data_IF_634063752354
#
_entry.id   IF_634063752354
#
_cell.length_a   1.000
_cell.length_b   1.000
_cell.length_c   1.000
_cell.angle_alpha   90.00
_cell.angle_beta   90.00
_cell.angle_gamma   90.00
#
_symmetry.space_group_name_H-M   'P 1'
#
loop_
_entity.id
_entity.type
_entity.pdbx_description
1 polymer ?
#
# COMPACT_ATOMS: atom_id res chain seq x y z
N UNK A 1 -35.27 36.54 26.54
CA UNK A 1 -35.00 36.16 24.86
C UNK A 1 -36.32 35.58 24.58
N UNK A 2 -36.37 36.13 22.95
CA UNK A 2 -37.80 35.32 22.94
C UNK A 2 -37.71 34.11 22.34
N UNK A 3 -38.83 32.89 22.34
CA UNK A 3 -38.73 31.96 22.28
C UNK A 3 -38.55 31.55 20.82
N UNK A 4 -38.36 32.48 19.81
CA UNK A 4 -38.22 32.66 18.24
C UNK A 4 -36.77 32.31 18.26
N UNK A 5 -35.84 33.08 19.27
CA UNK A 5 -34.61 32.59 18.88
C UNK A 5 -33.84 31.70 19.74
N UNK A 6 -34.63 30.78 20.79
CA UNK A 6 -34.05 29.65 21.20
C UNK A 6 -34.34 28.72 20.05
N UNK A 7 -35.18 28.67 19.38
CA UNK A 7 -35.32 27.95 18.33
C UNK A 7 -34.45 27.86 17.31
N UNK A 8 -34.32 29.24 17.04
CA UNK A 8 -32.95 29.30 16.12
C UNK A 8 -31.85 28.50 15.82
N UNK A 9 -31.25 28.75 17.83
CA UNK A 9 -30.62 28.78 18.16
C UNK A 9 -30.04 26.99 18.16
N UNK A 10 -31.09 26.76 18.49
CA UNK A 10 -31.14 24.55 18.36
C UNK A 10 -30.92 24.33 17.28
N UNK A 11 -31.98 25.38 16.01
CA UNK A 11 -31.77 24.56 14.62
C UNK A 11 -30.09 24.64 13.99
N UNK A 12 -30.03 25.98 14.08
CA UNK A 12 -28.42 26.06 13.83
C UNK A 12 -27.36 25.16 14.52
N UNK A 13 -27.07 25.20 15.61
CA UNK A 13 -26.36 23.91 16.83
C UNK A 13 -26.85 22.45 16.03
N UNK A 14 -28.17 21.88 15.76
CA UNK A 14 -27.96 20.49 15.07
C UNK A 14 -27.17 20.63 13.94
N UNK A 15 -27.87 22.00 13.15
CA UNK A 15 -26.81 22.09 11.64
C UNK A 15 -25.42 21.50 11.65
N UNK A 16 -25.05 22.42 12.58
CA UNK A 16 -23.71 22.45 12.82
C UNK A 16 -23.03 21.22 13.63
N UNK A 17 -23.85 20.74 13.90
CA UNK A 17 -23.55 19.50 14.64
C UNK A 17 -23.58 17.96 13.58
N UNK A 18 -24.33 18.23 12.62
CA UNK A 18 -24.81 17.40 11.53
C UNK A 18 -23.41 17.38 10.77
N UNK A 19 -23.42 18.89 10.14
CA UNK A 19 -21.60 18.78 9.53
C UNK A 19 -20.64 18.43 10.08
N UNK A 20 -20.56 18.33 11.37
CA UNK A 20 -19.03 17.97 12.04
C UNK A 20 -19.31 16.39 12.76
N UNK A 21 -20.30 15.64 12.65
CA UNK A 21 -20.21 14.66 12.21
C UNK A 21 -20.28 13.70 11.00
N UNK A 22 -20.61 14.71 10.16
CA UNK A 22 -20.61 14.51 8.60
C UNK A 22 -18.96 14.67 7.71
N UNK A 23 -18.50 15.96 8.31
CA UNK A 23 -16.77 15.92 8.18
C UNK A 23 -16.09 15.39 9.25
N UNK A 24 -16.05 15.05 10.29
CA UNK A 24 -15.59 14.53 11.08
C UNK A 24 -15.45 13.04 10.77
N UNK A 25 -16.70 12.17 10.32
CA UNK A 25 -16.41 10.81 9.95
C UNK A 25 -16.20 10.42 8.98
N UNK A 26 -16.24 11.60 7.81
CA UNK A 26 -15.16 10.94 7.17
C UNK A 26 -13.92 11.55 6.81
N UNK A 27 -13.64 12.15 7.59
CA UNK A 27 -11.66 12.14 7.71
C UNK A 27 -11.47 11.05 8.79
N UNK A 28 -11.64 10.49 9.48
CA UNK A 28 -11.68 9.79 10.69
C UNK A 28 -12.26 8.17 9.99
N UNK A 29 -13.06 7.94 9.23
CA UNK A 29 -13.32 6.33 9.05
C UNK A 29 -13.08 6.13 7.84
N UNK A 30 -13.25 7.13 6.85
CA UNK A 30 -12.23 6.38 5.53
C UNK A 30 -11.03 6.21 5.36
N UNK A 31 -9.83 6.96 6.26
CA UNK A 31 -8.67 6.31 6.21
C UNK A 31 -8.64 5.20 6.83
N UNK A 32 -9.30 4.67 8.20
CA UNK A 32 -9.41 3.14 8.55
C UNK A 32 -9.77 2.23 7.58
N UNK A 33 -11.03 2.27 6.97
CA UNK A 33 -11.40 1.53 5.99
C UNK A 33 -10.12 1.13 4.98
N UNK A 34 -9.70 2.22 4.22
CA UNK A 34 -8.54 2.38 3.79
C UNK A 34 -7.25 1.28 4.32
N UNK A 35 -6.87 1.64 5.64
CA UNK A 35 -6.34 0.58 6.31
C UNK A 35 -6.50 -0.70 6.96
N UNK A 36 -8.00 -1.14 6.93
CA UNK A 36 -8.04 -2.45 6.71
C UNK A 36 -7.97 -3.18 5.44
N UNK A 37 -8.24 -2.48 4.41
CA UNK A 37 -8.30 -2.79 2.80
C UNK A 37 -6.73 -3.10 2.83
N UNK A 38 -5.66 -2.19 2.92
CA UNK A 38 -4.49 -2.43 2.67
C UNK A 38 -3.57 -3.19 3.63
N UNK A 39 -4.32 -3.75 5.01
CA UNK A 39 -4.19 -5.10 5.78
C UNK A 39 -4.54 -6.23 4.74
N UNK A 40 -5.70 -6.15 4.64
CA UNK A 40 -6.32 -7.35 3.47
C UNK A 40 -5.09 -8.10 2.55
N UNK A 41 -5.08 -6.34 1.78
CA UNK A 41 -4.00 -6.76 0.15
C UNK A 41 -2.79 -7.01 0.72
N UNK A 42 -2.24 -6.67 1.67
CA UNK A 42 -0.91 -7.16 2.12
C UNK A 42 -0.75 -8.23 2.55
N UNK A 43 -1.80 -9.06 3.68
CA UNK A 43 -1.60 -10.43 3.69
C UNK A 43 -1.80 -11.27 2.79
N UNK A 44 -2.11 -10.71 1.47
CA UNK A 44 -2.28 -11.85 0.50
C UNK A 44 -0.93 -12.13 0.34
N UNK A 45 -0.02 -11.18 0.26
CA UNK A 45 1.59 -11.87 0.02
C UNK A 45 2.56 -11.94 1.35
N UNK A 46 2.21 -11.65 2.73
CA UNK A 46 2.49 -11.53 3.60
C UNK A 46 2.66 -13.22 4.69
N UNK A 47 0.63 -13.57 3.99
CA UNK A 47 0.63 -15.11 4.62
C UNK A 47 1.80 -16.03 3.82
N UNK A 48 2.05 -15.86 2.53
CA UNK A 48 2.57 -16.51 1.54
C UNK A 48 3.99 -17.15 2.30
N UNK A 49 4.01 -18.47 3.06
CA UNK A 49 5.25 -19.20 3.09
C UNK A 49 6.48 -18.86 2.35
N UNK A 50 7.68 -18.38 3.66
CA UNK A 50 8.74 -18.60 2.82
C UNK A 50 9.13 -19.79 2.20
N UNK A 51 10.03 -20.25 1.07
CA UNK A 51 10.42 -21.60 0.89
C UNK A 51 11.62 -21.47 1.49
N UNK A 52 11.76 -23.15 1.52
CA UNK A 52 13.64 -23.33 2.31
C UNK A 52 14.78 -22.58 1.84
N UNK A 53 15.14 -22.30 2.85
CA UNK A 53 17.16 -20.78 2.49
C UNK A 53 16.32 -19.40 1.86
N UNK A 54 15.33 -18.93 1.87
CA UNK A 54 14.75 -17.56 1.68
C UNK A 54 14.54 -17.10 3.20
N UNK A 55 14.84 -15.59 3.04
CA UNK A 55 14.78 -15.27 4.46
C UNK A 55 14.13 -13.71 4.08
N UNK A 56 13.01 -13.26 5.02
CA UNK A 56 12.73 -11.61 4.89
C UNK A 56 13.37 -10.71 5.22
N UNK A 57 14.17 -10.04 4.81
CA UNK A 57 15.01 -8.99 5.20
C UNK A 57 13.71 -7.92 5.84
N UNK A 58 13.37 -7.12 4.82
CA UNK A 58 12.27 -6.16 5.57
C UNK A 58 10.33 -6.22 4.73
N UNK A 59 10.01 -5.60 4.78
CA UNK A 59 8.71 -5.37 4.47
C UNK A 59 8.14 -4.13 4.52
N UNK A 60 7.40 -3.73 3.10
CA UNK A 60 6.30 -2.95 3.22
C UNK A 60 5.13 -2.80 3.08
N UNK A 61 4.52 -1.88 3.15
CA UNK A 61 3.10 -1.66 3.19
C UNK A 61 2.23 -0.18 3.21
N UNK A 62 2.17 0.11 1.69
CA UNK A 62 1.17 1.95 2.18
C UNK A 62 0.39 1.79 1.10
N UNK A 63 -0.67 2.72 1.64
CA UNK A 63 -1.60 3.71 0.68
C UNK A 63 -1.25 4.91 0.40
N UNK A 64 -1.47 5.37 -0.95
CA UNK A 64 -1.18 6.62 -1.25
C UNK A 64 -0.85 6.84 -2.83
N UNK A 65 -0.95 7.88 -3.35
CA UNK A 65 -1.03 8.45 -4.56
C UNK A 65 0.62 7.44 -5.22
N UNK A 66 1.00 6.34 -5.55
CA UNK A 66 2.23 6.29 -6.03
C UNK A 66 2.79 6.58 -7.33
N UNK A 67 2.09 7.23 -8.28
CA UNK A 67 1.91 7.71 -9.94
C UNK A 67 1.55 8.99 -9.80
N UNK A 68 2.32 9.95 -10.72
CA UNK A 68 2.02 11.37 -10.78
C UNK A 68 0.74 11.62 -11.06
N UNK A 69 -0.16 10.71 -11.14
CA UNK A 69 -1.51 11.39 -12.31
C UNK A 69 -2.81 11.08 -11.69
N UNK A 70 -3.77 11.86 -11.11
CA UNK A 70 -5.15 11.85 -10.79
C UNK A 70 -5.01 11.55 -9.46
N UNK A 71 -6.71 11.55 -9.14
CA UNK A 71 -7.45 11.59 -7.54
C UNK A 71 -7.62 9.90 -7.29
N UNK A 72 -6.50 9.38 -6.73
CA UNK A 72 -6.84 7.82 -6.44
C UNK A 72 -5.99 7.54 -5.43
N UNK A 73 -6.58 6.36 -4.74
CA UNK A 73 -5.59 5.40 -3.78
C UNK A 73 -4.84 4.42 -4.59
N UNK A 74 -3.65 4.68 -4.20
CA UNK A 74 -2.95 2.65 -4.64
C UNK A 74 -2.71 2.11 -3.40
N UNK A 75 -2.64 0.63 -3.46
CA UNK A 75 -2.03 0.07 -2.93
C UNK A 75 -0.34 -0.81 -2.74
N UNK A 76 0.31 -0.59 -2.24
CA UNK A 76 1.30 -1.51 -2.70
C UNK A 76 2.07 -2.11 -1.02
N UNK A 77 2.30 -3.17 -1.35
CA UNK A 77 3.00 -4.24 -0.50
C UNK A 77 4.07 -5.07 -1.21
N UNK A 78 5.02 -4.88 -0.49
CA UNK A 78 6.29 -5.74 -1.34
C UNK A 78 6.81 -6.39 0.39
N UNK A 79 7.50 -7.83 -0.09
CA UNK A 79 8.47 -8.53 0.54
C UNK A 79 10.38 -8.38 0.11
N UNK A 80 11.40 -7.69 0.48
CA UNK A 80 12.70 -8.12 0.54
C UNK A 80 13.07 -9.52 1.27
N UNK A 81 13.76 -10.20 0.15
CA UNK A 81 13.81 -11.37 0.63
C UNK A 81 15.45 -11.20 0.37
N UNK A 82 16.25 -12.36 0.87
CA UNK A 82 17.21 -12.73 0.68
C UNK A 82 17.09 -14.24 0.48
N UNK A 83 17.83 -14.60 -0.72
CA UNK A 83 17.63 -16.40 -0.93
C UNK A 83 18.55 -17.00 -1.97
N UNK A 84 18.92 -18.16 -1.38
CA UNK A 84 20.18 -18.76 -2.29
C UNK A 84 19.08 -19.85 -3.11
N UNK A 85 17.99 -19.56 -3.57
CA UNK A 85 17.05 -20.16 -4.84
C UNK A 85 17.53 -19.36 -5.47
N UNK A 86 17.61 -19.89 -6.81
CA UNK A 86 17.43 -19.84 -8.24
C UNK A 86 15.94 -18.88 -9.03
N UNK A 87 16.15 -18.09 -9.83
CA UNK A 87 15.00 -17.43 -9.99
C UNK A 87 13.73 -17.77 -10.18
N UNK A 88 13.75 -19.08 -11.38
CA UNK A 88 12.56 -19.51 -11.65
C UNK A 88 12.28 -20.59 -10.49
N UNK A 89 13.17 -21.20 -9.56
CA UNK A 89 12.46 -22.05 -8.16
C UNK A 89 11.72 -21.08 -7.75
N UNK A 90 12.20 -20.16 -6.95
CA UNK A 90 11.17 -18.96 -6.07
C UNK A 90 9.91 -18.53 -6.61
N UNK A 91 10.43 -17.99 -7.87
CA UNK A 91 9.00 -17.94 -8.46
C UNK A 91 7.88 -18.98 -8.81
N UNK A 92 8.02 -19.82 -9.12
CA UNK A 92 7.53 -21.35 -8.97
C UNK A 92 6.69 -21.29 -8.06
N UNK A 93 7.77 -21.15 -6.33
CA UNK A 93 7.02 -21.68 -5.53
C UNK A 93 6.01 -20.55 -4.48
N UNK A 94 6.64 -19.47 -5.18
CA UNK A 94 5.39 -18.27 -4.72
C UNK A 94 4.18 -18.33 -5.42
N UNK A 95 4.42 -18.71 -6.54
CA UNK A 95 3.00 -18.70 -7.89
C UNK A 95 2.03 -19.85 -7.20
N UNK A 96 2.76 -21.57 -6.95
CA UNK A 96 2.25 -22.16 -6.41
C UNK A 96 1.13 -22.32 -5.09
N UNK A 97 1.94 -21.28 -3.91
CA UNK A 97 1.51 -20.80 -2.58
C UNK A 97 0.61 -19.84 -2.60
N UNK A 98 0.96 -18.88 -3.44
CA UNK A 98 -0.10 -17.73 -3.55
C UNK A 98 -1.75 -17.71 -3.84
N UNK A 99 -2.14 -17.47 -3.17
CA UNK A 99 -4.32 -17.52 -3.05
C UNK A 99 -4.47 -16.37 -3.29
N UNK A 100 -3.67 -15.07 -3.59
CA UNK A 100 -4.55 -13.79 -3.35
C UNK A 100 -5.12 -13.57 -5.04
N UNK A 101 -6.03 -12.24 -4.76
CA UNK A 101 -6.44 -11.89 -6.25
C UNK A 101 -5.68 -10.84 -6.90
N UNK A 102 -4.38 -10.43 -6.69
CA UNK A 102 -3.55 -9.21 -7.06
C UNK A 102 -2.41 -9.93 -7.42
N UNK A 103 -2.15 -9.12 -9.06
CA UNK A 103 -0.75 -9.84 -9.52
C UNK A 103 0.44 -10.16 -9.30
N UNK A 104 0.80 -10.98 -8.58
CA UNK A 104 2.27 -11.12 -7.92
C UNK A 104 3.66 -10.13 -8.73
N UNK A 105 4.50 -9.74 -8.94
CA UNK A 105 5.72 -9.05 -9.33
C UNK A 105 6.61 -9.03 -8.45
N UNK A 106 7.91 -9.33 -9.79
CA UNK A 106 9.28 -9.71 -8.74
C UNK A 106 10.22 -8.76 -9.62
N UNK A 107 11.20 -8.43 -8.65
CA UNK A 107 12.07 -7.29 -8.74
C UNK A 107 13.87 -8.29 -8.83
N UNK A 108 14.42 -8.53 -9.19
CA UNK A 108 15.86 -8.92 -8.82
C UNK A 108 16.95 -7.70 -8.93
N UNK A 109 17.55 -8.28 -7.81
CA UNK A 109 18.53 -6.81 -7.74
C UNK A 109 19.84 -7.49 -8.05
N UNK A 110 20.67 -6.78 -8.61
CA UNK A 110 22.05 -7.16 -9.39
C UNK A 110 23.04 -6.49 -8.40
N UNK A 111 24.17 -7.65 -8.46
CA UNK A 111 25.13 -6.87 -7.56
C UNK A 111 25.30 -4.80 -7.64
N UNK A 112 24.90 -4.64 -9.05
CA UNK A 112 25.09 -2.85 -9.21
C UNK A 112 23.73 -2.28 -8.68
N UNK A 113 22.90 -2.93 -7.62
CA UNK A 113 21.90 -2.43 -7.57
C UNK A 113 20.90 -1.71 -8.99
N UNK A 114 21.15 -2.33 -9.94
CA UNK A 114 20.66 -2.10 -10.95
C UNK A 114 19.08 -2.99 -11.22
N UNK A 115 18.17 -1.84 -11.25
CA UNK A 115 16.66 -2.60 -11.99
C UNK A 115 16.89 -3.66 -13.00
N UNK A 116 16.29 -4.69 -13.29
CA UNK A 116 16.83 -5.24 -14.42
C UNK A 116 15.51 -6.04 -15.08
N UNK A 117 14.72 -5.70 -14.81
CA UNK A 117 13.72 -6.35 -14.92
C UNK A 117 12.44 -5.32 -16.20
N UNK A 118 12.37 -5.14 -17.23
CA UNK A 118 11.09 -3.63 -17.95
C UNK A 118 10.09 -4.21 -17.80
N UNK A 119 9.27 -4.65 -16.84
CA UNK A 119 8.09 -5.20 -16.48
C UNK A 119 7.45 -3.91 -15.37
N UNK A 120 6.92 -3.27 -15.98
CA UNK A 120 6.17 -1.22 -15.34
C UNK A 120 7.50 -0.59 -15.43
N UNK A 121 7.50 0.38 -15.40
CA UNK A 121 8.04 1.38 -15.05
C UNK A 121 8.28 1.84 -13.72
N UNK A 122 8.76 0.63 -12.67
CA UNK A 122 9.05 0.64 -11.12
C UNK A 122 9.87 1.87 -10.63
N UNK A 123 10.42 2.86 -11.48
CA UNK A 123 10.45 3.73 -11.32
C UNK A 123 10.07 5.46 -11.35
N UNK A 124 8.51 4.83 -11.26
CA UNK A 124 7.27 5.62 -10.68
C UNK A 124 6.52 5.10 -9.59
N UNK A 125 6.87 4.05 -9.16
CA UNK A 125 6.31 3.56 -7.86
C UNK A 125 6.52 4.30 -6.56
N UNK A 126 7.02 5.37 -6.21
CA UNK A 126 7.60 6.41 -5.39
C UNK A 126 7.68 5.87 -3.75
N UNK A 127 6.98 5.59 -3.44
CA UNK A 127 7.14 4.45 -2.16
C UNK A 127 8.20 3.33 -2.51
N UNK A 128 8.04 2.54 -3.05
CA UNK A 128 8.98 1.49 -3.43
C UNK A 128 10.29 1.70 -3.86
N UNK A 129 10.54 3.01 -4.65
CA UNK A 129 12.03 3.07 -5.21
C UNK A 129 12.32 3.91 -4.06
N UNK A 130 11.92 4.87 -3.05
CA UNK A 130 12.65 5.02 -1.97
C UNK A 130 12.71 4.54 -0.78
N UNK A 131 12.06 3.58 -0.89
CA UNK A 131 11.93 1.92 -0.12
C UNK A 131 13.24 1.07 -0.27
N UNK A 132 13.44 1.37 -1.60
CA UNK A 132 14.69 0.33 -2.26
C UNK A 132 15.41 1.21 -1.95
N UNK A 133 15.85 2.17 -2.34
CA UNK A 133 17.28 3.41 -2.18
C UNK A 133 17.53 2.96 -0.87
N UNK A 134 16.87 2.86 -0.05
CA UNK A 134 17.42 2.98 1.58
C UNK A 134 17.91 1.97 1.90
N UNK A 135 17.58 0.57 1.04
CA UNK A 135 18.10 -0.54 1.09
C UNK A 135 19.31 -1.30 0.51
N UNK A 136 19.78 -0.87 -0.52
CA UNK A 136 20.38 -0.36 -1.67
C UNK A 136 21.94 -0.83 -1.36
N UNK A 137 22.37 -0.21 -0.37
CA UNK A 137 23.50 -0.18 0.42
C UNK A 137 23.76 -0.91 1.69
N UNK A 138 22.63 -1.77 1.95
CA UNK A 138 22.74 -1.97 3.65
C UNK A 138 22.27 -3.31 3.45
N UNK A 139 21.39 -4.24 2.44
CA UNK A 139 21.14 -5.14 3.08
C UNK A 139 21.52 -6.01 1.76
N UNK A 140 21.38 -7.35 2.07
CA UNK A 140 22.00 -8.37 1.05
C UNK A 140 20.65 -8.93 0.33
N UNK A 141 19.81 -8.35 0.30
CA UNK A 141 18.80 -8.66 -0.47
C UNK A 141 18.98 -9.33 -2.11
N UNK A 142 17.98 -10.50 -2.40
CA UNK A 142 18.47 -10.71 -3.69
C UNK A 142 17.33 -9.95 -4.60
N UNK A 143 16.07 -10.32 -4.24
CA UNK A 143 15.07 -10.44 -4.83
C UNK A 143 13.68 -9.11 -3.83
N UNK A 144 12.95 -8.47 -4.61
CA UNK A 144 11.69 -7.90 -4.24
C UNK A 144 10.99 -8.47 -4.63
N UNK A 145 9.74 -9.36 -3.67
CA UNK A 145 8.37 -9.76 -4.54
C UNK A 145 6.83 -8.87 -4.04
N UNK A 146 6.19 -8.12 -4.55
CA UNK A 146 5.31 -6.81 -4.46
C UNK A 146 3.74 -7.33 -4.87
N UNK A 147 2.83 -6.57 -4.74
CA UNK A 147 1.54 -6.68 -5.27
C UNK A 147 1.57 -5.11 -5.41
N UNK A 148 0.80 -5.00 -5.99
CA UNK A 148 0.39 -3.61 -6.55
C UNK A 148 -1.02 -3.44 -7.21
N UNK A 149 -2.08 -2.49 -6.19
CA UNK A 149 -3.33 -2.23 -6.95
C UNK A 149 -3.50 -0.59 -7.22
N UNK A 150 -3.47 -0.52 -8.07
CA UNK A 150 -3.62 1.52 -7.89
C UNK A 150 -5.16 1.78 -8.66
N UNK A 151 -5.53 2.97 -8.82
CA UNK A 151 -6.80 3.78 -9.16
C UNK A 151 -8.05 3.04 -8.42
N UNK A 152 -7.57 2.96 -6.85
CA UNK A 152 -8.29 2.96 -6.25
C UNK A 152 -8.97 4.23 -5.91
N UNK A 153 -10.65 4.26 -5.33
CA UNK A 153 -11.30 5.77 -5.09
C UNK A 153 -10.41 6.14 -3.76
N UNK A 154 -9.97 7.91 -4.09
CA UNK A 154 -9.34 8.53 -2.94
C UNK A 154 -10.17 8.92 -2.48
N UNK A 155 -11.80 8.74 -1.88
CA UNK A 155 -12.82 9.48 -1.75
C UNK A 155 -12.81 9.34 0.01
N UNK A 156 -12.23 10.96 0.11
CA UNK A 156 -11.87 11.59 1.51
C UNK A 156 -10.42 10.89 2.96
N UNK A 157 -9.76 10.03 1.64
CA UNK A 157 -8.34 10.02 2.62
C UNK A 157 -8.26 10.54 2.08
N UNK A 158 -6.90 11.40 2.93
CA UNK A 158 -6.13 12.58 2.83
C UNK A 158 -4.65 11.96 1.87
N UNK A 159 -4.40 10.78 2.24
CA UNK A 159 -3.11 10.00 1.78
C UNK A 159 -3.42 9.73 0.28
N UNK A 160 -4.25 10.02 -0.42
CA UNK A 160 -4.10 9.60 -1.84
C UNK A 160 -4.77 11.08 -2.70
N UNK A 161 -4.10 11.74 -2.52
CA UNK A 161 -4.04 13.33 -3.13
C UNK A 161 -2.74 13.93 -3.27
#
# INVERSE_FOLDING_TARGET
MKRNTLILLGILGSVVLVIALYVGGFIWIVPKMHDETLTKFSNQIFSVQLPADTTQVDSISVIGQQFANGNHCDYLAARLLETSLQKEKLENDFEENYQGTSKLQFIWLDESNAYTDDIFDSSKIYSLDDWLDQHAQTSKADVVVYLFEGHMTSSFDYRCR
#
